data_IF_482336672445
#
_entry.id   IF_482336672445
#
_cell.length_a   1.000
_cell.length_b   1.000
_cell.length_c   1.000
_cell.angle_alpha   90.00
_cell.angle_beta   90.00
_cell.angle_gamma   90.00
#
_symmetry.space_group_name_H-M   'P 1'
#
loop_
_entity.id
_entity.type
_entity.pdbx_description
1 polymer ?
#
# COMPACT_ATOMS: atom_id res chain seq x y z
N UNK A 1 9.48 -31.92 40.39
CA UNK A 1 9.29 -30.45 40.37
C UNK A 1 10.69 -29.96 38.88
N UNK A 2 11.89 -30.09 38.59
CA UNK A 2 12.79 -29.56 37.63
C UNK A 2 11.98 -29.83 36.03
N UNK A 3 11.22 -31.16 35.89
CA UNK A 3 10.87 -31.56 34.76
C UNK A 3 9.52 -31.23 34.62
N UNK A 4 8.60 -30.72 35.52
CA UNK A 4 7.91 -29.50 35.50
C UNK A 4 8.32 -28.28 35.09
N UNK A 5 9.14 -27.46 35.39
CA UNK A 5 9.64 -26.41 35.35
C UNK A 5 10.34 -26.43 33.69
N UNK A 6 10.59 -27.27 33.07
CA UNK A 6 11.34 -27.54 31.59
C UNK A 6 10.33 -27.67 31.02
N UNK A 7 9.09 -28.36 31.15
CA UNK A 7 7.94 -28.23 30.17
C UNK A 7 7.07 -26.68 30.45
N UNK A 8 7.10 -26.24 31.45
CA UNK A 8 6.18 -25.25 31.59
C UNK A 8 6.93 -23.92 31.00
N UNK A 9 8.74 -23.83 31.18
CA UNK A 9 9.27 -22.89 30.21
C UNK A 9 9.25 -23.44 28.63
N UNK A 10 9.50 -24.38 28.26
CA UNK A 10 9.54 -25.06 27.04
C UNK A 10 8.08 -24.89 26.56
N UNK A 11 6.64 -24.73 27.32
CA UNK A 11 5.61 -24.27 26.66
C UNK A 11 5.19 -22.95 26.54
N UNK A 12 5.73 -22.37 27.12
CA UNK A 12 6.02 -20.39 27.40
C UNK A 12 6.95 -20.10 26.17
N UNK A 13 7.63 -20.66 25.63
CA UNK A 13 8.79 -19.94 24.43
C UNK A 13 8.14 -20.92 23.51
N UNK A 14 7.58 -21.79 23.35
CA UNK A 14 6.44 -21.94 22.13
C UNK A 14 5.53 -21.00 21.48
N UNK A 15 5.07 -20.63 22.94
CA UNK A 15 3.80 -19.62 22.64
C UNK A 15 4.52 -17.90 22.16
N UNK A 16 5.65 -17.81 22.56
CA UNK A 16 6.06 -16.21 22.33
C UNK A 16 6.89 -16.57 21.08
N UNK A 17 6.37 -17.60 20.01
CA UNK A 17 6.86 -17.67 18.42
C UNK A 17 5.31 -17.86 18.01
N UNK A 18 4.28 -17.81 18.72
CA UNK A 18 2.90 -17.35 18.09
C UNK A 18 2.83 -15.95 17.88
N UNK A 19 2.98 -15.18 16.59
CA UNK A 19 2.66 -14.37 16.14
C UNK A 19 1.06 -14.01 16.52
N UNK A 20 0.50 -12.64 16.61
CA UNK A 20 -0.92 -12.12 17.17
C UNK A 20 -0.97 -10.91 16.10
N UNK A 21 -2.10 -11.60 16.05
CA UNK A 21 -2.96 -10.45 14.55
C UNK A 21 -3.86 -10.30 15.25
N UNK A 22 -4.12 -9.03 15.58
CA UNK A 22 -5.55 -8.31 16.52
C UNK A 22 -6.32 -7.61 15.69
N UNK A 23 -7.35 -7.59 14.89
CA UNK A 23 -8.25 -6.76 14.57
C UNK A 23 -8.52 -5.56 15.08
N UNK A 24 -8.19 -4.30 14.71
CA UNK A 24 -8.70 -3.03 15.51
C UNK A 24 -9.93 -2.55 15.59
N UNK A 25 -9.96 -2.25 14.12
CA UNK A 25 -11.20 -1.69 13.66
C UNK A 25 -11.64 -1.58 12.39
N UNK A 26 -13.06 -1.54 11.97
CA UNK A 26 -13.64 -1.69 10.58
C UNK A 26 -14.08 -0.28 10.42
N UNK A 27 -13.83 0.36 9.08
CA UNK A 27 -14.05 1.07 8.12
C UNK A 27 -14.78 1.25 6.91
N UNK A 28 -16.34 1.63 7.25
CA UNK A 28 -17.08 1.42 5.55
C UNK A 28 -16.26 2.49 5.17
N UNK A 29 -15.86 3.65 5.28
CA UNK A 29 -15.16 4.00 4.41
C UNK A 29 -13.55 5.23 5.22
N UNK A 30 -12.60 4.90 4.48
CA UNK A 30 -11.25 5.71 4.92
C UNK A 30 -10.74 5.99 3.50
N UNK A 31 -10.20 7.45 3.73
CA UNK A 31 -8.71 7.62 2.94
C UNK A 31 -7.26 8.93 3.82
N UNK A 32 -6.44 8.52 3.18
CA UNK A 32 -5.28 9.89 3.37
C UNK A 32 -5.43 10.00 2.13
N UNK A 33 -5.97 10.12 1.70
CA UNK A 33 -6.03 11.25 0.48
C UNK A 33 -7.19 12.63 0.17
N UNK A 34 -6.82 13.76 -0.32
CA UNK A 34 -8.46 14.57 -0.37
C UNK A 34 -9.32 13.97 -1.68
N UNK A 35 -10.54 13.90 -0.69
CA UNK A 35 -11.76 13.40 -1.66
C UNK A 35 -12.36 14.62 -1.92
N UNK A 36 -12.80 14.96 -2.55
CA UNK A 36 -14.13 15.49 -3.69
C UNK A 36 -15.27 14.78 -3.56
N UNK A 37 -16.26 14.57 -2.28
CA UNK A 37 -16.95 14.17 -1.81
C UNK A 37 -18.23 14.52 -2.78
N UNK A 38 -17.87 16.01 -3.55
CA UNK A 38 -18.90 16.45 -4.36
C UNK A 38 -19.35 15.60 -5.85
N UNK A 39 -18.51 14.72 -6.12
CA UNK A 39 -17.90 13.66 -6.94
C UNK A 39 -18.72 12.45 -6.93
N UNK A 40 -18.80 12.03 -5.85
CA UNK A 40 -19.20 10.76 -4.91
C UNK A 40 -19.91 9.66 -5.99
N UNK A 41 -20.83 10.37 -7.15
CA UNK A 41 -21.75 9.46 -7.91
C UNK A 41 -21.30 8.88 -9.08
N UNK A 42 -19.58 9.77 -9.19
CA UNK A 42 -18.94 9.15 -10.47
C UNK A 42 -18.08 8.35 -9.66
N UNK A 43 -17.60 7.62 -8.76
CA UNK A 43 -16.76 6.73 -8.30
C UNK A 43 -16.99 5.51 -8.25
N UNK A 44 -15.87 4.63 -8.94
CA UNK A 44 -15.93 3.48 -8.79
C UNK A 44 -15.64 2.47 -8.07
N UNK A 45 -16.20 1.50 -7.57
CA UNK A 45 -15.91 0.22 -6.68
C UNK A 45 -14.47 -0.37 -7.76
N UNK A 46 -13.50 -0.75 -6.95
CA UNK A 46 -12.33 -1.65 -7.84
C UNK A 46 -12.93 -3.05 -7.78
N UNK A 47 -12.58 -3.91 -8.79
CA UNK A 47 -13.72 -5.13 -8.51
C UNK A 47 -12.50 -6.10 -7.45
N UNK A 48 -11.29 -6.32 -7.29
CA UNK A 48 -10.44 -6.43 -6.27
C UNK A 48 -10.21 -6.11 -5.20
N UNK A 49 -10.43 -6.54 -4.38
CA UNK A 49 -10.02 -6.04 -2.63
C UNK A 49 -8.42 -5.89 -2.72
N UNK A 50 -7.59 -5.12 -2.36
CA UNK A 50 -6.30 -4.82 -2.02
C UNK A 50 -6.12 -4.65 -0.45
N UNK A 51 -4.62 -5.09 -0.24
CA UNK A 51 -4.35 -4.74 0.74
C UNK A 51 -3.11 -4.21 0.92
N UNK A 52 -2.70 -3.71 1.98
CA UNK A 52 -1.47 -2.49 2.42
C UNK A 52 -0.92 -2.96 3.80
N UNK A 53 0.29 -2.61 3.90
CA UNK A 53 1.08 -2.93 4.80
C UNK A 53 2.49 -1.94 5.10
N UNK A 54 2.11 -1.95 6.68
CA UNK A 54 3.52 -1.04 6.89
C UNK A 54 4.24 -1.51 8.00
N UNK A 55 5.28 -2.12 7.09
CA UNK A 55 5.78 -3.32 8.46
C UNK A 55 7.23 -2.98 8.89
N UNK A 56 7.49 -2.86 10.24
CA UNK A 56 8.62 -2.67 10.95
C UNK A 56 9.84 -3.64 11.27
N UNK A 57 11.04 -3.74 11.21
CA UNK A 57 11.56 -4.69 11.83
C UNK A 57 12.11 -4.03 13.38
N UNK A 58 11.96 -5.20 14.22
CA UNK A 58 12.92 -5.35 15.25
C UNK A 58 14.19 -6.52 15.59
N UNK A 59 15.14 -5.86 15.76
CA UNK A 59 16.61 -6.89 16.25
C UNK A 59 17.07 -6.50 17.36
N UNK A 60 16.82 -7.73 17.80
CA UNK A 60 17.22 -8.13 19.54
C UNK A 60 16.71 -7.33 20.43
N UNK A 61 16.58 -6.05 20.42
CA UNK A 61 15.39 -4.85 21.30
C UNK A 61 15.35 -3.41 20.59
N UNK A 62 16.21 -3.48 19.60
CA UNK A 62 15.72 -2.22 19.36
C UNK A 62 14.92 -2.10 17.76
N UNK A 63 13.98 -1.70 17.83
CA UNK A 63 12.98 -1.25 16.92
C UNK A 63 13.37 0.04 15.53
N UNK A 64 13.68 -0.88 14.38
CA UNK A 64 14.34 0.22 13.36
C UNK A 64 13.07 1.13 12.75
N UNK A 65 12.38 1.24 13.44
CA UNK A 65 11.06 2.02 13.03
C UNK A 65 9.60 2.16 14.30
N UNK A 66 8.86 2.59 13.42
CA UNK A 66 7.60 2.54 14.04
C UNK A 66 6.40 2.77 13.00
N UNK A 67 5.71 1.65 12.57
CA UNK A 67 4.97 1.33 11.94
C UNK A 67 3.41 2.34 12.04
N UNK A 68 3.35 2.34 10.82
CA UNK A 68 2.87 3.85 10.39
C UNK A 68 0.95 3.37 9.68
N UNK A 69 0.14 3.45 10.19
CA UNK A 69 -1.37 2.82 9.49
C UNK A 69 -1.73 4.15 8.59
N UNK A 70 -0.86 5.06 8.42
CA UNK A 70 -1.58 6.15 7.09
C UNK A 70 -0.74 5.31 6.11
N UNK A 71 0.89 4.89 6.29
CA UNK A 71 1.33 4.24 5.13
C UNK A 71 0.95 3.72 4.71
N UNK A 72 0.09 2.54 5.35
CA UNK A 72 -0.40 0.51 4.98
C UNK A 72 -1.75 1.42 4.10
N UNK A 73 -2.81 2.76 4.75
CA UNK A 73 -3.14 2.95 3.63
C UNK A 73 -3.14 3.49 2.49
N UNK A 74 -2.04 4.39 2.43
CA UNK A 74 -1.22 4.65 1.81
C UNK A 74 -1.13 4.26 0.09
N UNK A 75 -0.30 2.91 1.05
CA UNK A 75 0.27 1.87 0.06
C UNK A 75 -1.46 1.32 -0.70
N UNK A 76 -1.95 0.73 0.21
CA UNK A 76 -3.11 0.00 -0.29
C UNK A 76 -4.11 0.64 -0.98
N UNK A 77 -4.66 2.26 -0.99
CA UNK A 77 -4.91 3.13 -2.10
C UNK A 77 -4.20 3.16 -3.61
N UNK A 78 -3.02 2.82 -3.75
CA UNK A 78 -1.62 3.34 -4.61
C UNK A 78 -1.54 2.07 -5.27
N UNK A 79 -1.97 0.90 -4.87
CA UNK A 79 -2.25 -0.19 -5.79
C UNK A 79 -2.96 0.09 -6.70
N UNK A 80 -4.00 0.77 -6.80
CA UNK A 80 -5.12 0.80 -7.93
C UNK A 80 -5.20 2.46 -8.30
N UNK A 81 -4.86 2.74 -9.65
CA UNK A 81 -4.25 4.08 -10.68
C UNK A 81 -5.85 4.63 -10.15
N UNK A 82 -5.85 6.08 -10.22
CA UNK A 82 -7.27 6.59 -9.62
C UNK A 82 -7.17 6.35 -8.19
N UNK A 83 -7.22 5.32 -7.70
CA UNK A 83 -7.53 5.07 -6.06
C UNK A 83 -7.43 6.24 -5.47
N UNK A 84 -8.58 7.16 -4.51
CA UNK A 84 -8.59 7.55 -3.71
C UNK A 84 -9.37 7.41 -2.31
N UNK A 85 -9.78 6.36 -1.78
CA UNK A 85 -9.98 5.91 -0.89
C UNK A 85 -10.04 4.40 -0.60
N UNK A 86 -10.05 3.49 0.38
CA UNK A 86 -10.87 2.23 0.50
C UNK A 86 -12.47 2.26 1.23
N UNK A 87 -13.08 1.40 0.67
CA UNK A 87 -14.56 1.30 1.22
C UNK A 87 -14.20 -0.35 1.96
N UNK A 88 -15.13 -0.46 2.77
CA UNK A 88 -15.39 -2.09 3.74
C UNK A 88 -13.79 -2.18 4.40
N UNK A 89 -12.91 -1.25 4.63
CA UNK A 89 -11.63 -1.46 5.02
C UNK A 89 -11.16 -2.00 6.83
N UNK A 90 -10.85 -2.95 6.59
CA UNK A 90 -10.23 -3.58 7.82
C UNK A 90 -8.91 -3.70 8.35
N UNK A 91 -8.54 -2.87 9.60
CA UNK A 91 -7.29 -2.65 9.86
C UNK A 91 -7.65 -3.65 10.91
N UNK A 92 -5.77 -4.26 10.92
CA UNK A 92 -5.25 -5.17 11.41
C UNK A 92 -3.81 -5.05 12.17
N UNK A 93 -3.28 -4.86 13.63
CA UNK A 93 -2.48 -5.11 14.08
C UNK A 93 -1.65 -6.36 13.91
N UNK A 94 -0.58 -6.54 13.54
CA UNK A 94 0.44 -7.69 13.58
C UNK A 94 1.40 -7.49 14.52
N UNK A 95 1.87 -8.39 15.30
CA UNK A 95 3.45 -8.56 16.03
C UNK A 95 3.75 -9.66 16.54
N UNK A 96 5.13 -10.02 16.30
CA UNK A 96 5.68 -11.10 17.11
C UNK A 96 7.00 -11.12 16.74
N UNK A 97 7.70 -10.89 18.26
CA UNK A 97 8.99 -11.11 18.60
C UNK A 97 9.55 -12.04 19.25
N UNK A 98 11.16 -12.31 18.79
CA UNK A 98 12.11 -12.87 19.69
C UNK A 98 13.34 -12.15 19.86
N UNK A 99 14.28 -12.80 19.00
CA UNK A 99 15.50 -12.49 18.45
C UNK A 99 15.64 -11.53 16.96
N UNK A 100 14.51 -12.02 16.43
CA UNK A 100 13.79 -10.83 15.32
C UNK A 100 12.55 -11.05 15.72
N UNK A 101 11.92 -9.84 14.89
CA UNK A 101 10.54 -10.20 15.03
C UNK A 101 9.73 -8.36 14.21
N UNK A 102 8.37 -8.60 14.50
CA UNK A 102 7.66 -8.21 13.19
C UNK A 102 7.07 -6.85 13.83
N UNK A 103 6.46 -5.94 13.59
CA UNK A 103 5.34 -4.92 13.79
C UNK A 103 4.72 -4.44 12.67
N UNK A 104 3.58 -4.86 12.28
CA UNK A 104 2.86 -4.10 11.03
C UNK A 104 1.32 -3.97 11.55
N UNK A 105 1.03 -2.67 10.48
CA UNK A 105 -0.11 -2.60 10.40
C UNK A 105 -0.73 -2.57 9.37
N UNK A 106 -1.57 -3.91 8.88
CA UNK A 106 -2.22 -3.96 7.93
C UNK A 106 -3.69 -3.55 7.61
N UNK A 107 -4.18 -3.26 6.54
CA UNK A 107 -5.52 -2.71 5.90
C UNK A 107 -5.43 -3.51 4.90
N UNK A 108 -6.78 -4.09 4.78
CA UNK A 108 -7.35 -5.07 3.41
C UNK A 108 -8.71 -3.92 3.14
N UNK A 109 -8.73 -3.84 2.01
CA UNK A 109 -10.32 -2.83 1.62
C UNK A 109 -10.24 -3.03 0.25
N UNK A 110 -11.37 -2.16 -0.18
CA UNK A 110 -12.15 -2.51 -1.58
C UNK A 110 -11.46 -0.98 -2.25
N UNK A 111 -10.85 -0.73 -3.10
CA UNK A 111 -10.50 1.00 -3.36
C UNK A 111 -11.66 1.44 -4.12
N UNK A 112 -12.12 3.23 -4.15
CA UNK A 112 -12.88 3.25 -4.62
C UNK A 112 -11.53 4.31 -5.75
N UNK A 113 -12.46 4.22 -6.84
CA UNK A 113 -11.20 4.72 -8.20
C UNK A 113 -12.15 6.03 -8.54
N UNK A 114 -11.58 7.01 -8.04
CA UNK A 114 -12.05 8.46 -9.83
C UNK A 114 -11.48 8.04 -11.08
N UNK A 115 -12.40 8.00 -11.96
CA UNK A 115 -12.11 7.27 -13.73
C UNK A 115 -11.43 8.46 -14.09
N UNK A 116 -11.83 9.86 -13.45
CA UNK A 116 -10.94 11.34 -14.10
C UNK A 116 -9.21 11.24 -13.58
N UNK A 117 -9.39 11.03 -12.39
CA UNK A 117 -7.83 10.20 -12.00
C UNK A 117 -7.24 9.07 -12.56
N UNK A 118 -7.68 8.05 -12.16
CA UNK A 118 -7.19 6.87 -13.03
C UNK A 118 -7.20 7.32 -14.38
N UNK A 119 -7.61 7.86 -15.59
CA UNK A 119 -6.97 8.48 -16.82
C UNK A 119 -5.91 9.59 -16.77
N UNK A 120 -5.93 10.17 -16.24
CA UNK A 120 -4.96 10.88 -16.19
C UNK A 120 -3.60 10.72 -15.40
N UNK A 121 -3.47 9.60 -14.66
CA UNK A 121 -1.97 8.46 -14.68
C UNK A 121 -2.47 7.00 -14.35
N UNK A 122 -2.03 6.78 -16.17
CA UNK A 122 -2.48 5.16 -16.47
C UNK A 122 -1.16 4.48 -15.86
N UNK A 123 -1.84 3.38 -15.72
CA UNK A 123 -1.07 2.26 -14.87
C UNK A 123 0.32 2.21 -15.94
N UNK A 124 1.57 2.42 -14.98
CA UNK A 124 2.92 2.29 -16.43
C UNK A 124 4.06 2.84 -15.72
N UNK A 125 3.52 4.02 -15.24
CA UNK A 125 4.71 4.93 -14.62
C UNK A 125 5.59 5.39 -15.66
N UNK A 126 5.35 5.68 -16.97
CA UNK A 126 6.32 5.99 -17.94
C UNK A 126 5.63 7.34 -18.67
N UNK A 127 6.71 8.60 -18.34
CA UNK A 127 6.23 9.93 -18.86
C UNK A 127 6.51 10.13 -19.70
N UNK A 128 6.45 10.89 -20.94
CA UNK A 128 6.80 11.44 -22.55
C UNK A 128 6.93 12.59 -21.98
N UNK A 129 7.86 13.62 -22.07
CA UNK A 129 8.59 14.72 -22.03
C UNK A 129 8.83 14.85 -23.37
N UNK A 130 7.91 16.14 -24.20
CA UNK A 130 8.30 16.69 -25.76
C UNK A 130 9.16 17.49 -25.42
N UNK A 131 9.84 17.98 -25.59
CA UNK A 131 11.27 19.48 -26.14
C UNK A 131 10.62 20.36 -26.84
N UNK A 132 10.45 21.46 -27.13
CA UNK A 132 9.96 22.32 -28.25
C UNK A 132 11.86 22.57 -28.86
N UNK A 133 11.86 23.35 -30.27
CA UNK A 133 12.85 23.69 -30.54
C UNK A 133 14.03 24.27 -30.15
N UNK A 134 13.57 25.29 -28.88
CA UNK A 134 14.44 25.98 -27.92
C UNK A 134 14.37 25.27 -26.55
N UNK A 135 14.14 24.03 -26.94
CA UNK A 135 14.85 22.86 -25.25
C UNK A 135 13.70 23.40 -24.51
N UNK A 136 12.74 24.11 -23.98
CA UNK A 136 11.35 23.88 -23.16
C UNK A 136 10.25 22.95 -23.38
N UNK A 137 10.12 22.96 -22.12
CA UNK A 137 8.76 21.71 -22.28
C UNK A 137 7.61 21.91 -22.80
N UNK A 138 7.43 21.37 -24.02
CA UNK A 138 5.89 21.15 -24.93
C UNK A 138 4.93 20.77 -24.69
N UNK A 139 5.35 19.61 -24.55
CA UNK A 139 3.81 18.83 -23.88
C UNK A 139 4.47 17.49 -22.86
N UNK A 140 3.86 17.24 -21.47
CA UNK A 140 4.07 16.37 -20.63
C UNK A 140 3.34 15.52 -20.35
N UNK A 141 2.88 14.20 -20.43
CA UNK A 141 2.15 13.47 -20.61
C UNK A 141 2.63 12.01 -19.51
N UNK A 142 1.31 11.46 -19.04
CA UNK A 142 1.55 10.27 -18.13
C UNK A 142 0.91 9.12 -19.42
N UNK A 143 1.86 8.16 -20.07
CA UNK A 143 1.51 7.80 -21.00
C UNK A 143 1.74 5.70 -20.53
N UNK A 144 0.75 5.08 -21.22
CA UNK A 144 0.78 3.66 -20.59
C UNK A 144 2.52 3.15 -21.49
N UNK A 145 2.83 1.76 -20.68
CA UNK A 145 3.75 0.96 -21.46
C UNK A 145 4.21 1.01 -22.81
N UNK A 146 2.83 0.32 -23.32
CA UNK A 146 2.68 0.27 -25.19
C UNK A 146 2.99 1.84 -25.57
N UNK A 147 2.01 2.56 -25.02
CA UNK A 147 2.30 4.19 -25.72
C UNK A 147 3.68 4.47 -25.94
N UNK A 148 4.08 4.16 -24.80
CA UNK A 148 5.85 4.50 -24.73
C UNK A 148 6.38 4.16 -25.36
N UNK A 149 6.46 2.38 -25.60
CA UNK A 149 7.16 1.98 -26.71
C UNK A 149 6.89 2.23 -27.94
N UNK A 150 5.80 2.54 -28.50
CA UNK A 150 5.91 3.23 -29.66
C UNK A 150 6.63 4.84 -29.73
N UNK A 151 6.08 5.37 -29.06
CA UNK A 151 6.69 7.05 -29.05
C UNK A 151 8.66 6.18 -29.20
N UNK A 152 9.18 5.45 -27.94
CA UNK A 152 10.22 5.08 -28.38
C UNK A 152 10.62 4.76 -29.63
N UNK A 153 9.90 3.96 -30.13
CA UNK A 153 10.27 3.12 -31.42
C UNK A 153 10.22 4.10 -32.66
N UNK A 154 8.96 5.46 -32.56
CA UNK A 154 9.09 6.17 -33.45
C UNK A 154 9.93 7.25 -33.61
N UNK A 155 11.07 7.42 -32.15
CA UNK A 155 12.02 8.50 -32.15
C UNK A 155 13.31 7.99 -32.42
N UNK A 156 13.32 6.28 -32.67
CA UNK A 156 14.67 5.68 -32.62
C UNK A 156 15.47 6.09 -31.32
N UNK A 157 14.80 5.80 -30.44
CA UNK A 157 15.39 5.80 -28.77
C UNK A 157 15.93 4.24 -28.21
N UNK A 158 16.80 3.59 -28.56
CA UNK A 158 17.78 2.48 -28.16
C UNK A 158 17.90 2.06 -26.78
#
# INVERSE_FOLDING_TARGET
>A
MKRLLLSFAAGCTLFALTGCTQRLIDFTFISTKNVDLSKAGTFQRAKQRVEGEDLVHIIIFIPTGVPNMKEAVDRAIEKVPGGIALVDGVLSSYGWWFLYGQQAYIIEGTPLVDPALAAASPAGGHIVCTLDGDGEVAEFAYVTQEEYGRVRAAYGIE
#
